data_IF_558635496516
#
_entry.id   IF_558635496516
#
_cell.length_a   1.000
_cell.length_b   1.000
_cell.length_c   1.000
_cell.angle_alpha   90.00
_cell.angle_beta   90.00
_cell.angle_gamma   90.00
#
_symmetry.space_group_name_H-M   'P 1'
#
loop_
_entity.id
_entity.type
_entity.pdbx_description
1 polymer ?
#
# COMPACT_ATOMS: atom_id res chain seq x y z
N UNK A 1 -0.31 7.00 -40.68
CA UNK A 1 0.79 5.60 -39.42
C UNK A 1 0.34 6.60 -38.10
N UNK A 2 -0.26 5.55 -37.69
CA UNK A 2 -0.59 5.93 -36.24
C UNK A 2 -1.85 4.94 -35.33
N UNK A 3 -2.13 4.26 -36.10
CA UNK A 3 -3.22 3.60 -35.68
C UNK A 3 -1.88 1.96 -34.63
N UNK A 4 -0.70 2.14 -35.14
CA UNK A 4 0.28 0.66 -34.44
C UNK A 4 0.47 1.22 -33.13
N UNK A 5 1.00 2.07 -32.90
CA UNK A 5 0.98 3.45 -31.94
C UNK A 5 0.37 3.02 -30.51
N UNK A 6 -0.91 3.25 -30.80
CA UNK A 6 -1.58 3.38 -30.14
C UNK A 6 -2.26 1.54 -29.58
N UNK A 7 -2.42 0.84 -30.14
CA UNK A 7 -2.51 -0.59 -29.90
C UNK A 7 -1.37 -1.07 -29.58
N UNK A 8 -0.12 -0.61 -29.50
CA UNK A 8 1.25 -0.95 -28.67
C UNK A 8 1.58 -1.24 -27.24
N UNK A 9 0.83 0.47 -26.71
CA UNK A 9 0.69 1.57 -26.01
C UNK A 9 -0.81 0.60 -24.76
N UNK A 10 -1.44 0.09 -25.36
CA UNK A 10 -2.49 -0.59 -24.18
C UNK A 10 -2.61 -1.88 -24.26
N UNK A 11 -1.34 -2.39 -24.28
CA UNK A 11 -1.09 -3.76 -23.77
C UNK A 11 -0.01 -4.12 -23.12
N UNK A 12 0.68 -2.60 -22.55
CA UNK A 12 1.92 -2.92 -21.67
C UNK A 12 1.57 -2.06 -19.98
N UNK A 13 2.12 -2.56 -19.33
CA UNK A 13 1.77 -2.13 -18.18
C UNK A 13 2.57 -0.81 -17.14
N UNK A 14 3.56 -0.28 -18.13
CA UNK A 14 4.27 0.92 -17.98
C UNK A 14 4.70 1.45 -19.32
N UNK A 15 4.11 2.53 -19.50
CA UNK A 15 4.43 3.61 -20.33
C UNK A 15 5.43 4.50 -20.56
N UNK A 16 6.81 4.32 -21.16
CA UNK A 16 7.39 5.68 -20.93
C UNK A 16 7.24 6.79 -21.70
N UNK A 17 6.67 8.12 -21.28
CA UNK A 17 6.37 8.93 -22.56
C UNK A 17 7.58 9.69 -23.02
N UNK A 18 8.83 9.67 -22.49
CA UNK A 18 9.92 10.46 -22.60
C UNK A 18 11.21 9.91 -22.83
N UNK A 19 11.82 10.67 -23.59
CA UNK A 19 13.16 10.05 -24.26
C UNK A 19 14.25 9.42 -23.06
N UNK A 20 13.93 9.49 -21.69
CA UNK A 20 15.11 9.41 -20.79
C UNK A 20 15.12 7.79 -20.06
N UNK A 21 15.63 6.97 -20.58
CA UNK A 21 15.53 5.74 -19.62
C UNK A 21 16.44 5.74 -18.70
N UNK A 22 16.67 6.76 -18.07
CA UNK A 22 17.20 6.56 -16.41
C UNK A 22 15.91 6.80 -15.31
N UNK A 23 15.07 7.79 -15.75
CA UNK A 23 13.54 7.53 -15.02
C UNK A 23 12.96 6.21 -15.02
N UNK A 24 13.24 5.00 -15.46
CA UNK A 24 12.77 3.27 -14.51
C UNK A 24 13.51 3.62 -13.62
N UNK A 25 15.13 3.58 -13.53
CA UNK A 25 15.57 3.22 -12.18
C UNK A 25 15.05 3.83 -11.40
N UNK A 26 14.41 5.42 -11.60
CA UNK A 26 13.52 6.34 -10.62
C UNK A 26 12.38 5.64 -9.96
N UNK A 27 12.07 4.90 -10.85
CA UNK A 27 10.48 4.82 -10.60
C UNK A 27 10.89 3.20 -9.68
N UNK A 28 11.36 2.05 -10.16
CA UNK A 28 11.96 1.28 -9.72
C UNK A 28 12.35 1.18 -7.58
N UNK A 29 13.17 2.64 -7.67
CA UNK A 29 14.00 3.04 -6.59
C UNK A 29 12.38 3.51 -5.77
N UNK A 30 11.20 4.34 -5.93
CA UNK A 30 10.12 4.63 -6.10
C UNK A 30 9.20 3.62 -5.11
N UNK A 31 9.07 2.65 -6.78
CA UNK A 31 8.27 1.39 -5.51
C UNK A 31 8.80 0.27 -5.15
N UNK A 32 9.79 0.65 -4.39
CA UNK A 32 10.61 0.26 -3.23
C UNK A 32 10.68 0.25 -1.93
N UNK A 33 10.76 1.86 -2.04
CA UNK A 33 10.14 2.85 -0.83
C UNK A 33 8.63 2.63 -0.58
N UNK A 34 7.73 2.72 -1.83
CA UNK A 34 6.30 2.35 -1.42
C UNK A 34 6.14 0.51 -1.07
N UNK A 35 6.74 -0.21 -1.32
CA UNK A 35 6.79 -1.94 -1.13
C UNK A 35 7.14 -1.50 0.56
N UNK A 36 8.32 -0.80 1.35
CA UNK A 36 8.46 -0.61 2.57
C UNK A 36 6.85 -0.25 3.41
N UNK A 37 6.48 0.85 2.69
CA UNK A 37 5.54 1.43 3.95
C UNK A 37 4.42 0.69 3.77
N UNK A 38 4.16 -0.09 2.63
CA UNK A 38 2.81 -1.20 2.71
C UNK A 38 3.49 -2.52 3.53
N UNK A 39 4.35 -2.63 3.93
CA UNK A 39 4.99 -3.61 4.63
C UNK A 39 4.89 -3.24 5.83
N UNK A 40 5.20 -2.28 6.75
CA UNK A 40 4.71 -1.32 7.66
C UNK A 40 3.37 -1.16 7.99
N UNK A 41 2.54 -0.71 7.24
CA UNK A 41 1.16 -0.98 7.14
C UNK A 41 0.18 -2.34 7.83
N UNK A 42 0.73 -3.34 6.89
CA UNK A 42 0.41 -5.04 6.93
C UNK A 42 0.27 -5.17 7.92
N UNK A 43 1.86 -4.74 8.50
CA UNK A 43 2.47 -5.68 9.81
C UNK A 43 1.55 -4.91 11.28
N UNK A 44 1.03 -3.50 11.05
CA UNK A 44 0.29 -2.85 12.12
C UNK A 44 -1.04 -3.17 12.08
N UNK A 45 -1.51 -3.94 10.97
CA UNK A 45 -2.92 -4.03 11.03
C UNK A 45 -2.94 -5.77 11.44
N UNK A 46 -2.29 -6.49 10.85
CA UNK A 46 -2.22 -7.68 11.50
C UNK A 46 -1.67 -7.79 13.17
N UNK A 47 -0.68 -7.03 13.88
CA UNK A 47 -0.59 -6.74 14.69
C UNK A 47 -1.73 -6.64 16.26
N UNK A 48 -2.44 -5.95 15.20
CA UNK A 48 -3.83 -5.48 15.83
C UNK A 48 -4.78 -6.30 15.78
N UNK A 49 -4.93 -6.92 14.85
CA UNK A 49 -5.98 -8.15 14.41
C UNK A 49 -5.42 -9.08 15.37
N UNK A 50 -4.32 -9.22 15.15
CA UNK A 50 -3.93 -10.56 16.30
C UNK A 50 -4.29 -10.73 17.58
N UNK A 51 -3.64 -9.58 18.11
CA UNK A 51 -3.85 -8.73 19.50
C UNK A 51 -5.68 -9.22 19.55
N UNK A 52 -6.22 -8.76 19.03
CA UNK A 52 -7.87 -8.06 19.29
C UNK A 52 -8.42 -10.33 19.10
N UNK A 53 -8.07 -10.64 18.30
CA UNK A 53 -8.02 -12.31 18.38
C UNK A 53 -7.63 -13.24 19.53
N UNK A 54 -6.54 -12.88 19.84
CA UNK A 54 -6.36 -13.53 21.27
C UNK A 54 -6.60 -13.10 22.34
N UNK A 55 -7.22 -11.63 22.43
CA UNK A 55 -8.51 -11.41 23.60
C UNK A 55 -9.34 -11.42 23.63
N UNK A 56 -10.10 -12.55 22.22
CA UNK A 56 -11.08 -12.07 22.27
C UNK A 56 -11.34 -13.89 22.33
N UNK A 57 -10.53 -14.57 22.16
CA UNK A 57 -10.54 -16.18 22.61
C UNK A 57 -10.30 -15.83 23.75
N UNK A 58 -9.73 -15.07 25.07
CA UNK A 58 -9.79 -15.01 26.62
C UNK A 58 -11.35 -14.46 26.70
N UNK A 59 -12.06 -14.15 26.23
CA UNK A 59 -13.36 -13.71 26.45
C UNK A 59 -13.06 -12.34 27.06
N UNK A 60 -12.18 -11.66 27.37
CA UNK A 60 -12.49 -10.14 27.35
C UNK A 60 -12.15 -8.93 26.32
N UNK A 61 -12.00 -9.19 24.79
CA UNK A 61 -12.97 -8.46 24.26
C UNK A 61 -13.93 -7.97 23.97
N UNK A 62 -14.47 -6.62 23.62
CA UNK A 62 -16.04 -6.66 23.34
C UNK A 62 -16.20 -6.38 21.92
N UNK A 63 -16.69 -6.69 21.25
CA UNK A 63 -17.08 -5.90 19.88
C UNK A 63 -16.61 -4.88 19.42
N UNK A 64 -16.88 -3.99 20.32
CA UNK A 64 -16.90 -2.16 20.25
C UNK A 64 -15.33 -1.95 20.53
N UNK A 65 -14.28 -2.40 21.41
CA UNK A 65 -12.93 -1.97 21.17
C UNK A 65 -12.24 -2.84 19.75
N UNK A 66 -12.69 -3.73 19.39
CA UNK A 66 -11.99 -4.24 17.98
C UNK A 66 -12.64 -3.29 16.64
N UNK A 67 -13.32 -2.81 16.50
CA UNK A 67 -14.36 -1.84 15.46
C UNK A 67 -13.24 -0.49 15.83
N UNK A 68 -12.81 -0.11 17.18
CA UNK A 68 -12.20 0.56 17.32
C UNK A 68 -10.94 0.96 17.28
N UNK A 69 -10.15 0.01 17.02
CA UNK A 69 -9.16 -0.54 16.77
C UNK A 69 -8.86 -1.04 15.18
N UNK A 70 -9.68 -1.29 14.62
CA UNK A 70 -9.68 -1.28 13.15
C UNK A 70 -9.50 0.05 12.31
N UNK A 71 -10.60 1.08 12.89
CA UNK A 71 -10.70 2.25 12.14
C UNK A 71 -9.15 2.59 13.01
N UNK A 72 -8.84 2.75 14.01
CA UNK A 72 -7.58 3.39 14.42
C UNK A 72 -6.43 3.29 13.77
N UNK A 73 -6.36 1.83 13.27
CA UNK A 73 -5.18 1.09 12.23
C UNK A 73 -5.20 1.62 11.00
N UNK A 74 -6.95 1.74 10.48
CA UNK A 74 -6.61 2.34 8.95
C UNK A 74 -6.10 3.64 9.24
N UNK A 75 -6.89 5.08 10.11
CA UNK A 75 -5.63 6.00 10.10
C UNK A 75 -4.72 5.95 10.01
N UNK A 76 -3.90 5.29 10.51
CA UNK A 76 -2.86 5.26 10.82
C UNK A 76 -1.64 4.80 9.75
N UNK A 77 -2.45 3.96 8.57
CA UNK A 77 -2.08 3.37 7.63
C UNK A 77 -2.13 4.02 6.69
N UNK A 78 -3.11 5.08 6.67
CA UNK A 78 -3.58 6.08 5.87
C UNK A 78 -2.47 7.22 6.08
N UNK A 79 -2.52 7.81 7.05
CA UNK A 79 -1.13 8.78 7.80
C UNK A 79 0.54 8.69 7.39
N UNK A 80 0.66 6.91 7.69
CA UNK A 80 1.89 6.35 6.80
C UNK A 80 2.08 6.43 5.47
N UNK A 81 0.38 6.13 4.65
CA UNK A 81 0.92 6.38 3.25
C UNK A 81 1.16 7.75 2.80
N UNK A 82 0.06 8.91 3.43
CA UNK A 82 0.85 9.71 2.77
C UNK A 82 2.22 10.02 2.69
N UNK A 83 2.91 9.62 3.68
CA UNK A 83 4.74 9.90 4.05
C UNK A 83 5.34 9.54 2.31
N UNK A 84 4.28 8.81 1.47
CA UNK A 84 4.64 8.44 0.54
C UNK A 84 4.72 9.61 -0.73
N UNK A 85 3.82 10.32 -0.29
CA UNK A 85 3.29 11.21 -1.75
C UNK A 85 4.32 12.79 -1.81
N UNK A 86 5.45 12.35 -0.23
CA UNK A 86 6.48 13.42 -0.01
C UNK A 86 7.87 12.69 -0.78
#
# INVERSE_FOLDING_TARGET
MGAMRSAAIEVVDVVIMDDRPSKVARAIRLAKRTQKVVWENIVLALAVKGFFISLGAMGMATMWEAVFADVGVTLIAVMNSMRLLR
#
